data_IF_073289282899
#
_entry.id   IF_073289282899
#
_cell.length_a   1.000
_cell.length_b   1.000
_cell.length_c   1.000
_cell.angle_alpha   90.00
_cell.angle_beta   90.00
_cell.angle_gamma   90.00
#
_symmetry.space_group_name_H-M   'P 1'
#
loop_
_entity.id
_entity.type
_entity.pdbx_description
1 polymer ?
#
# COMPACT_ATOMS: atom_id res chain seq x y z
N UNK A 1 -13.15 2.72 -14.01
CA UNK A 1 -12.05 2.58 -12.50
C UNK A 1 -12.55 4.37 -11.75
N UNK A 2 -12.67 5.24 -12.23
CA UNK A 2 -12.93 6.35 -11.21
C UNK A 2 -14.00 6.40 -10.37
N UNK A 3 -15.09 5.92 -10.60
CA UNK A 3 -15.97 5.89 -9.54
C UNK A 3 -15.93 4.85 -7.80
N UNK A 4 -15.05 4.15 -7.93
CA UNK A 4 -14.72 3.34 -6.80
C UNK A 4 -13.38 3.95 -5.96
N UNK A 5 -12.76 4.98 -6.20
CA UNK A 5 -11.71 5.54 -5.62
C UNK A 5 -11.75 7.22 -4.88
N UNK A 6 -12.37 7.52 -5.60
CA UNK A 6 -13.30 9.29 -5.56
C UNK A 6 -13.19 8.88 -3.92
N UNK A 7 -14.00 8.83 -3.11
CA UNK A 7 -14.32 8.64 -1.82
C UNK A 7 -13.51 8.45 -1.16
N UNK A 8 -11.83 7.95 -1.22
CA UNK A 8 -10.64 7.76 -0.11
C UNK A 8 -9.61 9.13 -0.29
N UNK A 9 -10.10 10.09 0.75
CA UNK A 9 -9.59 10.83 0.94
C UNK A 9 -7.37 10.79 0.45
N UNK A 10 -7.18 9.78 1.38
CA UNK A 10 -6.01 9.13 1.50
C UNK A 10 -5.09 9.29 0.12
N UNK A 11 -6.29 8.54 -0.62
CA UNK A 11 -5.42 8.09 -2.20
C UNK A 11 -5.18 9.51 -3.12
N UNK A 12 -5.82 10.34 -2.71
CA UNK A 12 -6.10 11.73 -2.95
C UNK A 12 -5.07 12.76 -2.85
N UNK A 13 -4.75 12.51 -1.43
CA UNK A 13 -3.83 13.28 -0.64
C UNK A 13 -2.44 12.37 -1.49
N UNK A 14 -2.34 10.56 -1.40
CA UNK A 14 -0.98 10.38 -1.85
C UNK A 14 -0.42 10.87 -3.08
N UNK A 15 -1.47 10.97 -4.03
CA UNK A 15 -1.16 11.11 -5.82
C UNK A 15 -0.69 13.08 -5.52
N UNK A 16 -1.19 13.76 -5.19
CA UNK A 16 -1.12 15.02 -4.71
C UNK A 16 0.64 14.97 -4.24
N UNK A 17 0.97 14.35 -3.48
CA UNK A 17 2.67 14.27 -2.69
C UNK A 17 3.12 13.34 -3.54
N UNK A 18 3.03 12.76 -4.78
CA UNK A 18 3.57 12.07 -5.67
C UNK A 18 3.92 13.00 -6.47
N UNK A 19 2.94 13.34 -7.40
CA UNK A 19 3.08 14.59 -8.33
C UNK A 19 3.71 15.81 -7.85
N UNK A 20 3.87 16.44 -6.38
CA UNK A 20 4.80 17.33 -6.09
C UNK A 20 6.25 17.01 -5.57
N UNK A 21 6.36 15.75 -5.14
CA UNK A 21 7.74 15.33 -5.26
C UNK A 21 8.37 14.68 -6.47
N UNK A 22 7.45 14.77 -7.90
CA UNK A 22 8.20 14.40 -9.10
C UNK A 22 8.57 15.57 -9.72
N UNK A 23 7.81 16.91 -9.27
CA UNK A 23 8.34 18.35 -9.38
C UNK A 23 9.63 18.27 -8.85
N UNK A 24 9.13 18.40 -7.63
CA UNK A 24 10.66 18.58 -6.95
C UNK A 24 11.79 18.15 -7.28
N UNK A 25 11.69 16.78 -7.33
CA UNK A 25 12.83 16.53 -8.00
C UNK A 25 13.77 16.91 -9.55
N UNK A 26 12.15 17.42 -10.27
CA UNK A 26 12.74 17.80 -11.58
C UNK A 26 13.72 19.40 -11.20
N UNK A 27 13.30 20.13 -10.45
CA UNK A 27 14.02 21.28 -9.81
C UNK A 27 15.19 21.18 -9.09
N UNK A 28 15.52 20.00 -8.38
CA UNK A 28 16.82 19.78 -7.78
C UNK A 28 17.58 19.31 -8.47
N UNK A 29 19.14 19.28 -8.09
CA UNK A 29 20.26 18.12 -8.65
C UNK A 29 20.66 17.75 -7.28
N UNK A 30 21.59 16.53 -7.86
CA UNK A 30 22.60 15.91 -6.78
C UNK A 30 21.76 14.89 -5.76
N UNK A 31 22.51 14.74 -4.56
CA UNK A 31 21.61 14.19 -3.45
C UNK A 31 20.83 14.71 -2.60
N UNK A 32 20.32 15.66 -2.79
CA UNK A 32 18.75 16.08 -2.38
C UNK A 32 17.70 15.51 -3.26
N UNK A 33 17.90 15.96 -4.64
CA UNK A 33 17.16 14.55 -5.85
C UNK A 33 16.85 13.57 -5.61
N UNK A 34 17.99 12.60 -5.02
CA UNK A 34 17.73 11.45 -5.00
C UNK A 34 17.16 11.27 -3.74
N UNK A 35 17.42 11.81 -2.58
CA UNK A 35 16.99 11.86 -1.41
C UNK A 35 14.93 12.00 -1.42
N UNK A 36 14.50 13.00 -2.22
CA UNK A 36 13.47 13.13 -2.51
C UNK A 36 12.73 12.63 -3.48
N UNK A 37 13.79 11.58 -4.51
CA UNK A 37 12.87 10.84 -5.51
C UNK A 37 12.36 9.28 -4.45
N UNK A 38 13.46 9.04 -3.62
CA UNK A 38 13.47 7.74 -2.63
C UNK A 38 12.04 8.14 -1.66
N UNK A 39 12.00 9.52 -1.29
CA UNK A 39 10.62 9.60 -0.50
C UNK A 39 9.89 9.56 -1.65
N UNK A 40 9.25 9.74 -2.87
CA UNK A 40 8.35 9.57 -3.97
C UNK A 40 7.95 7.84 -4.35
N UNK A 41 9.23 7.13 -4.56
CA UNK A 41 8.99 5.78 -4.66
C UNK A 41 8.20 5.06 -2.93
N UNK A 42 8.38 5.60 -1.70
CA UNK A 42 7.81 5.34 -0.87
C UNK A 42 6.45 5.29 -0.89
N UNK A 43 6.10 6.08 -1.07
CA UNK A 43 4.62 6.80 -1.22
C UNK A 43 4.19 6.33 -2.09
N UNK A 44 4.77 5.96 -3.29
CA UNK A 44 4.38 5.09 -4.89
C UNK A 44 3.71 3.76 -3.74
N UNK A 45 4.75 3.25 -3.38
CA UNK A 45 4.57 1.71 -2.67
C UNK A 45 3.49 1.80 -1.50
N UNK A 46 3.75 2.31 -0.68
CA UNK A 46 2.10 2.94 0.38
C UNK A 46 1.05 3.14 -0.69
N UNK A 47 1.26 3.63 -1.41
CA UNK A 47 -0.20 4.00 -2.76
C UNK A 47 -0.56 2.04 -3.48
N UNK A 48 0.62 1.98 -4.11
CA UNK A 48 0.24 0.36 -4.33
C UNK A 48 -0.21 -0.68 -3.78
N UNK A 49 0.08 -0.98 -2.40
CA UNK A 49 -0.02 -1.48 -1.23
C UNK A 49 -1.39 -1.25 -1.11
N UNK A 50 -2.03 0.01 -0.75
CA UNK A 50 -3.86 0.63 -0.43
C UNK A 50 -4.41 -0.12 -1.74
N UNK A 51 -4.04 0.02 -2.96
CA UNK A 51 -4.79 -0.18 -4.02
C UNK A 51 -4.93 -1.69 -4.30
N UNK A 52 -4.00 -2.74 -3.51
CA UNK A 52 -3.57 -3.88 -4.15
C UNK A 52 -5.27 -4.34 -2.89
N UNK A 53 -4.86 -3.83 -1.77
CA UNK A 53 -5.94 -4.38 -0.58
C UNK A 53 -7.28 -3.95 -0.74
N UNK A 54 -7.70 -2.72 -1.62
CA UNK A 54 -8.84 -2.55 -1.79
C UNK A 54 -9.56 -3.52 -2.95
N UNK A 55 -8.42 -3.79 -4.11
CA UNK A 55 -9.62 -3.73 -4.92
C UNK A 55 -9.31 -5.15 -5.70
N UNK A 56 -8.49 -5.75 -5.25
CA UNK A 56 -7.83 -7.39 -5.59
C UNK A 56 -7.83 -7.20 -6.70
N UNK A 57 -6.80 -6.01 -7.32
CA UNK A 57 -6.29 -6.16 -8.55
C UNK A 57 -5.03 -7.25 -8.69
N UNK A 58 -5.34 -7.02 -10.08
CA UNK A 58 -3.98 -8.24 -10.01
C UNK A 58 -2.48 -7.35 -10.40
N UNK A 59 -1.66 -8.34 -9.89
CA UNK A 59 -0.01 -7.09 -9.88
C UNK A 59 0.14 -7.08 -11.35
N UNK A 60 -0.45 -7.54 -12.53
CA UNK A 60 0.30 -6.92 -13.22
C UNK A 60 -0.68 -5.97 -13.92
N UNK A 61 -1.44 -5.00 -13.06
CA UNK A 61 -2.45 -4.07 -13.95
C UNK A 61 -1.75 -2.77 -12.89
N UNK A 62 -1.16 -3.19 -11.82
CA UNK A 62 -0.92 -2.06 -10.62
C UNK A 62 -0.19 -0.99 -10.82
N UNK A 63 0.67 -1.32 -11.94
CA UNK A 63 1.44 -0.17 -11.91
C UNK A 63 0.85 0.89 -13.27
N UNK A 64 -0.13 -0.11 -13.90
CA UNK A 64 -0.81 0.83 -14.96
C UNK A 64 -1.98 1.84 -14.02
N UNK A 65 -2.27 1.10 -13.39
CA UNK A 65 -3.59 1.68 -12.34
C UNK A 65 -2.79 2.94 -11.92
N UNK A 66 -1.80 2.67 -11.08
CA UNK A 66 -1.33 4.05 -10.24
C UNK A 66 -0.83 5.03 -11.31
N UNK A 67 -0.27 4.37 -12.46
CA UNK A 67 0.00 5.34 -13.70
C UNK A 67 -1.34 6.08 -14.17
N UNK A 68 -2.43 5.67 -14.16
CA UNK A 68 -3.78 6.61 -14.80
C UNK A 68 -4.04 7.25 -13.77
N UNK A 69 -4.43 7.08 -12.68
CA UNK A 69 -4.58 7.75 -11.22
C UNK A 69 -4.02 8.84 -11.20
N UNK A 70 -2.64 8.62 -11.68
CA UNK A 70 -1.53 10.12 -11.18
C UNK A 70 -1.88 10.96 -12.50
N UNK A 71 -2.02 10.24 -13.74
CA UNK A 71 -1.99 11.62 -15.18
C UNK A 71 -3.39 11.75 -14.66
N UNK A 72 -4.29 11.47 -14.15
CA UNK A 72 -5.64 12.62 -14.36
C UNK A 72 -5.67 13.79 -13.63
N UNK A 73 -4.37 13.48 -12.70
CA UNK A 73 -4.65 14.95 -11.71
C UNK A 73 -3.36 15.38 -11.79
N UNK A 74 -2.40 15.34 -13.20
CA UNK A 74 -1.51 16.33 -13.13
C UNK A 74 -2.09 17.34 -13.65
N UNK A 75 -0.74 18.48 -13.84
CA UNK A 75 -1.62 19.95 -14.23
C UNK A 75 -1.72 19.98 -15.95
N UNK A 76 -1.75 21.19 -16.21
CA UNK A 76 -1.81 21.27 -17.94
C UNK A 76 -0.19 20.43 -18.48
N UNK A 77 -0.42 20.25 -19.72
CA UNK A 77 0.66 19.85 -20.43
C UNK A 77 1.35 21.07 -20.50
N UNK A 78 1.39 22.03 -21.00
CA UNK A 78 1.73 23.49 -21.11
C UNK A 78 2.38 23.43 -19.81
N UNK A 79 2.43 22.90 -18.50
CA UNK A 79 3.47 23.12 -17.07
C UNK A 79 4.74 22.15 -17.14
N UNK A 80 3.46 20.99 -17.71
CA UNK A 80 5.02 19.97 -17.56
C UNK A 80 5.89 19.60 -18.43
N UNK A 81 5.65 20.36 -19.77
CA UNK A 81 6.49 20.36 -21.01
C UNK A 81 8.04 21.43 -20.89
N UNK A 82 7.93 22.06 -19.55
CA UNK A 82 9.36 23.03 -18.94
C UNK A 82 10.08 22.08 -18.02
N UNK A 83 9.82 21.21 -18.01
CA UNK A 83 10.87 19.90 -17.12
C UNK A 83 11.07 18.99 -18.12
N UNK A 84 12.22 18.92 -18.58
CA UNK A 84 12.81 18.03 -19.37
C UNK A 84 12.41 16.35 -19.14
N UNK A 85 13.24 16.09 -18.13
CA UNK A 85 13.23 14.83 -17.49
C UNK A 85 11.65 14.77 -16.22
N UNK A 86 10.65 15.09 -16.53
CA UNK A 86 9.30 14.84 -15.97
C UNK A 86 8.89 13.79 -16.43
N UNK A 87 8.52 13.37 -17.53
CA UNK A 87 7.98 12.03 -17.88
C UNK A 87 9.18 10.87 -17.57
N UNK A 88 10.55 11.24 -17.48
CA UNK A 88 11.51 9.93 -17.53
C UNK A 88 11.21 9.64 -15.54
N UNK A 89 11.37 11.03 -14.34
CA UNK A 89 11.45 10.89 -13.43
C UNK A 89 9.95 10.08 -12.97
N UNK A 90 8.90 10.61 -13.53
CA UNK A 90 7.95 9.84 -13.35
C UNK A 90 7.66 8.32 -13.51
N UNK A 91 8.18 8.04 -15.35
CA UNK A 91 8.04 6.29 -15.29
C UNK A 91 9.14 5.29 -14.28
N UNK A 92 10.05 6.42 -13.60
CA UNK A 92 10.86 5.62 -13.09
C UNK A 92 10.81 5.64 -11.51
N UNK A 93 9.47 6.50 -11.09
CA UNK A 93 9.49 6.80 -9.68
C UNK A 93 8.26 5.74 -9.68
N UNK A 94 7.42 5.65 -10.66
CA UNK A 94 6.00 4.25 -10.89
C UNK A 94 6.81 3.00 -10.40
N UNK A 95 7.50 2.64 -11.59
CA UNK A 95 8.10 1.29 -11.66
C UNK A 95 9.34 0.71 -10.25
N UNK A 96 9.78 1.60 -9.68
CA UNK A 96 10.47 1.17 -8.49
C UNK A 96 9.42 1.43 -7.69
N UNK A 97 8.83 2.13 -7.46
CA UNK A 97 7.92 2.47 -5.87
C UNK A 97 6.74 1.26 -6.21
N UNK A 98 6.34 0.48 -7.34
CA UNK A 98 5.56 -0.51 -7.42
C UNK A 98 6.16 -1.94 -7.46
N UNK A 99 7.14 -2.01 -7.76
CA UNK A 99 8.07 -2.99 -7.78
C UNK A 99 8.61 -3.08 -5.93
N UNK A 100 8.53 -2.05 -5.31
CA UNK A 100 8.79 -2.15 -3.96
C UNK A 100 8.04 -2.83 -2.79
N UNK A 101 6.28 -2.16 -3.48
CA UNK A 101 4.99 -2.81 -2.93
C UNK A 101 5.10 -4.63 -2.89
N UNK A 102 5.02 -5.00 -4.03
CA UNK A 102 5.00 -6.22 -4.69
C UNK A 102 6.25 -7.30 -4.26
N UNK A 103 7.59 -6.67 -3.78
CA UNK A 103 8.34 -7.52 -3.27
C UNK A 103 7.86 -7.56 -1.75
N UNK A 104 7.29 -6.54 -1.45
CA UNK A 104 6.94 -6.68 0.29
C UNK A 104 6.19 -7.83 0.32
N UNK A 105 5.34 -7.95 -0.26
CA UNK A 105 3.54 -8.31 0.12
C UNK A 105 3.77 -10.08 -0.50
N UNK A 106 4.93 -10.16 -0.78
CA UNK A 106 5.34 -11.60 -1.50
C UNK A 106 6.49 -11.84 -0.61
N UNK A 107 6.76 -11.52 0.40
CA UNK A 107 7.76 -11.90 1.52
C UNK A 107 7.08 -12.10 2.69
N UNK A 108 5.67 -11.08 3.01
CA UNK A 108 5.02 -11.48 3.63
C UNK A 108 4.30 -13.10 3.89
N UNK A 109 3.71 -12.92 2.81
CA UNK A 109 3.13 -14.20 2.25
C UNK A 109 4.02 -15.72 2.36
N UNK A 110 4.91 -15.35 2.19
CA UNK A 110 6.10 -16.82 2.36
C UNK A 110 6.38 -16.54 3.63
N UNK A 111 6.40 -16.04 4.85
CA UNK A 111 6.63 -15.96 6.25
C UNK A 111 5.43 -16.66 6.58
N UNK A 112 4.39 -16.80 6.90
CA UNK A 112 3.27 -16.95 6.90
C UNK A 112 2.67 -18.57 6.98
N UNK A 113 3.10 -19.27 5.42
CA UNK A 113 2.73 -20.45 4.61
C UNK A 113 4.27 -21.15 5.25
N UNK A 114 5.38 -21.11 5.75
CA UNK A 114 6.23 -21.57 6.39
C UNK A 114 5.83 -22.11 7.98
N UNK A 115 5.02 -20.82 8.57
CA UNK A 115 4.50 -21.56 9.62
C UNK A 115 3.34 -22.38 10.02
N UNK A 116 2.89 -22.82 8.66
CA UNK A 116 2.05 -23.61 8.73
C UNK A 116 2.38 -25.11 8.26
N UNK A 117 3.55 -25.41 7.67
CA UNK A 117 3.91 -27.15 7.51
C UNK A 117 4.71 -27.44 8.62
N UNK A 118 5.07 -26.66 9.76
CA UNK A 118 5.28 -27.90 10.91
C UNK A 118 4.43 -28.31 11.63
N UNK A 119 3.30 -29.15 11.43
CA UNK A 119 2.64 -30.26 11.72
C UNK A 119 1.81 -31.23 10.65
N UNK A 120 2.13 -32.07 10.26
CA UNK A 120 1.78 -33.26 9.89
C UNK A 120 2.71 -34.23 9.38
N UNK A 121 3.64 -34.48 10.09
CA UNK A 121 3.72 -36.13 9.63
C UNK A 121 4.60 -36.71 8.47
N UNK A 122 5.81 -37.25 8.62
CA UNK A 122 6.86 -38.11 8.17
C UNK A 122 6.05 -39.56 8.23
N UNK A 123 6.23 -40.36 7.08
CA UNK A 123 6.72 -41.61 6.77
C UNK A 123 6.59 -41.69 5.60
N UNK A 124 7.70 -42.88 4.94
CA UNK A 124 7.81 -42.58 3.37
C UNK A 124 7.48 -44.00 2.62
N UNK A 125 7.26 -43.60 1.22
CA UNK A 125 8.49 -44.73 0.65
C UNK A 125 8.40 -44.48 -0.83
N UNK A 126 9.35 -44.16 -1.91
CA UNK A 126 10.76 -44.84 -2.47
C UNK A 126 10.15 -45.01 -3.84
N UNK A 127 10.52 -44.89 -5.11
CA UNK A 127 10.93 -45.24 -6.29
C UNK A 127 9.76 -45.36 -7.54
N UNK A 128 9.94 -45.18 -8.62
CA UNK A 128 9.84 -45.74 -10.01
C UNK A 128 9.24 -45.10 -10.92
N UNK A 129 10.15 -44.02 -11.83
CA UNK A 129 9.93 -44.01 -13.57
C UNK A 129 9.14 -44.55 -14.36
N UNK A 130 8.73 -43.81 -15.35
CA UNK A 130 8.40 -44.09 -16.75
C UNK A 130 8.11 -43.01 -17.59
N UNK A 131 8.67 -43.06 -18.56
CA UNK A 131 9.14 -41.92 -19.86
C UNK A 131 7.96 -41.87 -20.69
N UNK A 132 7.47 -40.46 -21.17
CA UNK A 132 7.76 -40.82 -22.77
C UNK A 132 7.27 -39.09 -23.40
N UNK A 133 7.65 -38.51 -24.21
CA UNK A 133 7.81 -37.57 -25.37
C UNK A 133 6.55 -36.69 -25.59
N UNK A 134 7.15 -35.63 -26.33
CA UNK A 134 6.37 -34.89 -27.41
C UNK A 134 5.23 -33.95 -26.76
N UNK A 135 5.96 -32.42 -27.20
CA UNK A 135 6.06 -31.95 -28.40
C UNK A 135 6.78 -30.49 -27.81
N UNK A 136 7.62 -30.27 -29.22
CA UNK A 136 8.53 -28.69 -29.51
C UNK A 136 7.37 -28.18 -30.38
N UNK A 137 7.33 -27.31 -30.63
CA UNK A 137 8.47 -26.04 -30.97
C UNK A 137 8.89 -24.71 -31.00
N UNK A 138 9.98 -24.29 -30.52
CA UNK A 138 10.59 -22.80 -30.41
C UNK A 138 10.37 -22.41 -32.42
N UNK A 139 9.73 -21.42 -32.80
CA UNK A 139 9.63 -20.60 -33.90
C UNK A 139 10.52 -19.39 -33.71
N UNK A 140 12.09 -19.78 -34.56
CA UNK A 140 12.40 -18.53 -35.26
C UNK A 140 12.47 -18.61 -36.84
N UNK A 141 12.36 -17.81 -37.63
CA UNK A 141 12.57 -18.71 -38.94
C UNK A 141 12.56 -16.99 -39.51
N UNK A 142 13.88 -16.34 -39.81
CA UNK A 142 14.01 -16.02 -41.39
C UNK A 142 14.22 -16.39 -42.46
N UNK A 143 13.79 -15.55 -43.35
CA UNK A 143 13.57 -15.87 -44.72
C UNK A 143 15.36 -16.23 -45.55
N UNK A 144 15.07 -17.39 -45.90
CA UNK A 144 15.67 -17.27 -47.41
C UNK A 144 16.04 -18.84 -47.97
N UNK A 145 15.23 -19.13 -49.07
CA UNK A 145 16.02 -19.33 -50.54
C UNK A 145 16.53 -21.18 -50.68
N UNK A 146 15.65 -21.71 -50.97
CA UNK A 146 15.98 -22.34 -52.97
C UNK A 146 16.84 -23.77 -52.48
N UNK A 147 16.02 -24.66 -53.18
CA UNK A 147 16.35 -25.28 -54.13
C UNK A 147 17.52 -26.32 -54.30
N UNK A 148 17.52 -27.71 -54.44
CA UNK A 148 17.75 -28.40 -55.67
C UNK A 148 18.08 -30.07 -55.19
N UNK A 149 17.50 -30.47 -56.03
CA UNK A 149 17.08 -32.12 -56.44
C UNK A 149 18.58 -32.71 -56.48
N UNK A 150 18.89 -34.05 -56.56
CA UNK A 150 19.05 -35.32 -57.02
C UNK A 150 19.37 -36.56 -56.25
N UNK A 151 18.38 -37.61 -56.65
CA UNK A 151 19.00 -39.32 -57.17
C UNK A 151 19.60 -39.55 -56.46
N UNK A 152 19.30 -41.02 -55.83
CA UNK A 152 19.87 -42.54 -56.47
C UNK A 152 21.10 -42.65 -55.60
N UNK A 153 21.24 -44.08 -54.76
CA UNK A 153 20.43 -44.88 -55.46
C UNK A 153 21.35 -46.13 -54.28
N UNK A 154 20.98 -47.30 -54.59
CA UNK A 154 21.69 -49.29 -54.64
C UNK A 154 21.97 -49.23 -53.32
N UNK A 155 21.19 -50.55 -53.04
CA UNK A 155 21.69 -51.68 -52.29
C UNK A 155 23.05 -52.19 -51.24
N UNK A 156 22.90 -53.02 -50.44
CA UNK A 156 23.58 -54.19 -50.33
C UNK A 156 24.07 -54.57 -49.33
N UNK A 157 23.49 -56.03 -48.99
CA UNK A 157 24.01 -57.11 -48.23
C UNK A 157 24.62 -56.97 -46.99
N UNK A 158 24.11 -58.33 -45.81
CA UNK A 158 24.34 -59.24 -45.06
C UNK A 158 25.79 -59.23 -44.39
N UNK A 159 25.72 -60.42 -43.22
CA UNK A 159 26.39 -60.81 -42.64
C UNK A 159 27.48 -60.43 -41.56
N UNK A 160 26.82 -61.22 -40.55
CA UNK A 160 27.58 -62.41 -39.71
C UNK A 160 28.85 -61.70 -39.14
N UNK A 161 29.09 -61.58 -37.75
CA UNK A 161 29.12 -62.42 -36.77
C UNK A 161 29.60 -62.09 -35.50
N UNK A 162 29.22 -63.12 -34.50
CA UNK A 162 29.50 -62.24 -33.06
C UNK A 162 30.82 -63.00 -32.49
N UNK A 163 31.57 -62.68 -31.02
CA UNK A 163 32.05 -63.11 -30.59
C UNK A 163 33.55 -62.54 -30.37
N UNK A 164 33.72 -62.00 -29.07
CA UNK A 164 35.29 -62.20 -28.25
C UNK A 164 35.19 -61.50 -27.21
N UNK A 165 35.34 -62.70 -26.08
CA UNK A 165 36.08 -62.43 -24.85
C UNK A 165 35.22 -61.17 -23.61
N UNK A 166 35.00 -61.82 -22.85
CA UNK A 166 35.43 -62.38 -21.66
C UNK A 166 36.87 -61.56 -21.33
N UNK A 167 36.80 -61.64 -19.78
CA UNK A 167 38.18 -61.63 -18.97
C UNK A 167 38.37 -60.02 -18.48
N UNK A 168 37.29 -59.59 -17.39
CA UNK A 168 38.48 -59.40 -16.49
C UNK A 168 37.40 -58.48 -15.19
N UNK A 169 36.76 -59.79 -14.53
CA UNK A 169 36.93 -59.66 -13.20
C UNK A 169 38.12 -60.34 -12.26
N UNK A 170 38.59 -60.32 -11.07
CA UNK A 170 39.30 -60.53 -9.93
C UNK A 170 40.00 -58.78 -10.45
N UNK A 171 40.09 -57.93 -9.52
CA UNK A 171 41.17 -57.11 -9.04
C UNK A 171 40.05 -55.84 -8.10
N UNK A 172 39.24 -56.46 -7.32
CA UNK A 172 38.43 -55.64 -6.62
C UNK A 172 38.09 -55.94 -5.36
N UNK A 173 39.46 -56.10 -4.30
CA UNK A 173 38.99 -56.39 -2.87
C UNK A 173 40.50 -56.11 -2.06
N UNK A 174 40.82 -54.67 -2.61
CA UNK A 174 42.15 -54.52 -1.72
C UNK A 174 42.04 -52.74 -1.86
N UNK A 175 41.54 -52.27 -1.90
CA UNK A 175 41.19 -50.65 -1.66
C UNK A 175 40.58 -49.76 -0.56
N UNK A 176 40.19 -50.25 0.24
CA UNK A 176 38.66 -50.61 0.87
C UNK A 176 38.88 -49.87 2.50
N UNK A 177 40.38 -50.30 2.91
CA UNK A 177 40.77 -50.06 4.13
C UNK A 177 42.19 -48.59 4.30
N UNK A 178 42.07 -47.81 3.67
CA UNK A 178 42.34 -46.40 3.68
C UNK A 178 41.62 -45.13 3.62
N UNK A 179 40.35 -45.68 2.76
CA UNK A 179 39.40 -44.24 2.93
C UNK A 179 38.83 -44.08 4.75
N UNK A 180 38.89 -44.94 5.18
CA UNK A 180 38.04 -45.03 6.75
C UNK A 180 38.30 -44.22 7.76
N UNK A 181 39.87 -43.77 7.30
CA UNK A 181 40.77 -43.03 8.57
C UNK A 181 40.53 -41.47 8.41
N UNK A 182 40.50 -40.93 7.38
CA UNK A 182 40.21 -39.78 6.96
C UNK A 182 38.84 -38.74 7.27
N UNK A 183 37.79 -40.04 7.05
CA UNK A 183 36.20 -39.43 7.44
C UNK A 183 36.32 -39.07 9.27
N UNK A 184 37.11 -39.74 9.95
CA UNK A 184 36.50 -39.64 11.19
C UNK A 184 37.54 -38.77 11.88
N UNK A 185 38.39 -37.86 11.20
CA UNK A 185 39.57 -36.88 11.15
C UNK A 185 38.58 -35.72 11.12
N UNK A 186 37.98 -35.77 10.09
CA UNK A 186 37.06 -34.86 9.50
C UNK A 186 35.76 -34.33 10.27
N UNK A 187 35.33 -35.52 11.04
CA UNK A 187 34.26 -35.44 12.09
C UNK A 187 35.00 -34.41 13.14
N UNK A 188 35.98 -35.06 13.83
CA UNK A 188 36.22 -34.45 14.92
C UNK A 188 36.60 -32.74 14.52
N UNK A 189 37.28 -32.61 13.94
CA UNK A 189 37.65 -31.11 13.69
C UNK A 189 36.36 -30.24 13.52
N UNK A 190 34.88 -30.49 13.04
CA UNK A 190 33.61 -29.88 12.79
C UNK A 190 33.58 -30.02 14.36
N UNK A 191 32.90 -31.12 14.81
CA UNK A 191 32.65 -30.81 16.55
C UNK A 191 33.64 -29.80 17.05
N UNK A 192 34.94 -29.53 16.98
CA UNK A 192 35.68 -28.51 17.85
C UNK A 192 35.32 -26.84 17.16
N UNK A 193 34.89 -27.12 15.97
CA UNK A 193 34.62 -25.81 15.31
C UNK A 193 33.05 -25.62 15.87
N UNK A 194 32.19 -26.42 16.02
CA UNK A 194 30.82 -26.26 16.69
C UNK A 194 30.92 -25.92 18.06
N UNK A 195 32.27 -26.58 19.03
CA UNK A 195 31.96 -26.17 20.46
C UNK A 195 32.46 -24.48 20.17
N UNK A 196 33.41 -24.21 19.56
CA UNK A 196 34.00 -22.78 19.51
C UNK A 196 32.57 -21.48 19.46
N UNK A 197 31.77 -22.18 18.70
CA UNK A 197 30.66 -21.04 18.20
C UNK A 197 29.74 -21.22 19.36
N UNK A 198 29.56 -22.67 19.83
CA UNK A 198 28.66 -22.47 20.95
C UNK A 198 29.01 -21.47 22.28
N UNK A 199 30.50 -21.43 22.38
CA UNK A 199 31.00 -20.43 23.51
C UNK A 199 30.91 -19.36 23.00
N UNK A 200 31.28 -18.57 21.73
CA UNK A 200 31.24 -17.55 21.27
C UNK A 200 29.12 -17.00 21.37
N UNK A 201 28.27 -17.57 21.18
CA UNK A 201 26.73 -17.55 21.53
C UNK A 201 26.33 -17.58 22.47
N UNK A 202 27.22 -18.31 24.01
CA UNK A 202 27.14 -17.48 25.21
C UNK A 202 27.40 -16.52 25.65
N UNK A 203 28.54 -16.39 25.17
CA UNK A 203 29.23 -14.60 25.42
C UNK A 203 28.34 -13.96 25.29
N UNK A 204 28.13 -13.86 24.08
CA UNK A 204 27.12 -12.93 23.27
C UNK A 204 25.92 -12.80 24.00
N UNK A 205 25.13 -13.97 24.80
CA UNK A 205 23.68 -13.95 25.27
C UNK A 205 24.08 -13.03 26.86
N UNK A 206 24.89 -13.26 27.41
CA UNK A 206 25.29 -12.80 29.08
C UNK A 206 25.56 -11.14 28.60
N UNK A 207 26.00 -10.62 27.38
CA UNK A 207 26.10 -9.64 26.95
C UNK A 207 24.76 -8.77 27.04
N UNK A 208 23.97 -9.35 26.34
CA UNK A 208 22.28 -9.06 26.35
C UNK A 208 22.00 -8.75 27.77
N UNK A 209 22.22 -10.37 28.43
CA UNK A 209 21.34 -9.61 29.62
C UNK A 209 21.92 -8.84 30.84
N UNK A 210 22.88 -8.37 30.45
CA UNK A 210 23.88 -7.02 31.03
C UNK A 210 23.07 -5.79 30.73
N UNK A 211 22.84 -5.80 29.29
CA UNK A 211 22.45 -4.80 29.21
C UNK A 211 20.53 -4.30 28.69
N UNK A 212 20.15 -5.70 29.42
CA UNK A 212 18.58 -5.60 29.63
C UNK A 212 18.32 -5.11 31.14
N UNK A 213 19.46 -5.59 31.91
CA UNK A 213 19.56 -4.88 33.50
C UNK A 213 19.54 -3.08 33.53
N UNK A 214 20.29 -2.31 32.68
CA UNK A 214 21.06 -1.69 32.51
C UNK A 214 19.41 -0.34 32.03
N UNK A 215 19.10 -1.24 31.16
CA UNK A 215 17.54 -0.71 30.73
C UNK A 215 16.01 -0.64 31.95
N UNK A 216 15.72 -1.99 32.29
CA UNK A 216 14.61 -1.60 33.67
C UNK A 216 15.94 -0.75 34.60
N UNK A 217 16.66 -0.41 34.90
CA UNK A 217 16.92 0.40 35.82
C UNK A 217 16.42 1.71 35.77
N UNK A 218 16.54 1.81 34.58
CA UNK A 218 16.58 3.36 33.68
C UNK A 218 14.82 3.46 33.83
N UNK A 219 14.42 2.09 33.48
CA UNK A 219 12.46 2.38 33.98
C UNK A 219 11.63 2.41 34.67
N UNK A 220 12.63 2.40 36.10
CA UNK A 220 12.15 2.54 37.03
C UNK A 220 12.27 3.89 37.74
N UNK A 221 13.59 4.34 37.18
CA UNK A 221 13.62 5.66 37.30
C UNK A 221 12.50 6.92 37.03
N UNK A 222 11.61 6.81 35.64
CA UNK A 222 10.35 7.28 34.66
C UNK A 222 9.63 7.09 35.82
N UNK A 223 9.33 6.13 36.60
CA UNK A 223 7.76 5.71 37.01
C UNK A 223 7.27 6.28 38.08
N UNK A 224 8.07 6.95 38.77
CA UNK A 224 8.34 7.12 40.23
C UNK A 224 7.49 8.85 40.64
N UNK A 225 8.23 9.39 39.56
CA UNK A 225 7.53 11.06 38.86
C UNK A 225 6.34 11.51 38.51
N UNK A 226 5.60 10.54 37.97
CA UNK A 226 3.99 10.52 37.14
C UNK A 226 2.81 10.13 38.06
N UNK A 227 2.90 9.65 39.24
CA UNK A 227 1.79 9.88 40.03
C UNK A 227 1.08 10.94 40.40
N UNK A 228 1.49 11.70 40.44
CA UNK A 228 1.31 13.03 40.54
C UNK A 228 0.62 14.37 39.98
N UNK A 229 1.06 13.96 38.62
CA UNK A 229 0.81 14.76 37.38
C UNK A 229 -0.27 13.97 36.25
N UNK A 230 -1.45 13.11 36.59
CA UNK A 230 -2.21 12.35 35.63
C UNK A 230 -3.78 13.42 36.13
N UNK A 231 -3.61 13.70 37.33
CA UNK A 231 -5.05 14.51 38.01
C UNK A 231 -5.61 16.09 37.07
N UNK A 232 -4.06 16.53 37.20
CA UNK A 232 -4.63 17.79 36.59
C UNK A 232 -4.05 17.82 34.94
N UNK A 233 -3.24 16.97 34.51
CA UNK A 233 -3.13 16.66 32.98
C UNK A 233 -4.27 16.12 32.29
N UNK A 234 -5.47 15.54 33.17
CA UNK A 234 -6.70 14.65 32.60
C UNK A 234 -7.41 15.82 32.58
N UNK A 235 -7.65 17.00 33.15
CA UNK A 235 -8.26 17.80 33.43
C UNK A 235 -8.39 19.41 32.00
N UNK A 236 -7.14 19.71 32.19
CA UNK A 236 -6.84 20.38 30.92
C UNK A 236 -6.78 19.61 29.38
N UNK A 237 -6.91 18.23 29.09
CA UNK A 237 -6.55 17.11 28.12
C UNK A 237 -8.13 17.41 27.79
N UNK A 238 -8.58 17.65 28.73
CA UNK A 238 -10.60 17.33 28.76
C UNK A 238 -11.01 18.81 28.23
N UNK A 239 -10.56 20.06 28.98
CA UNK A 239 -11.19 21.00 27.81
C UNK A 239 -9.86 21.38 26.33
N UNK A 240 -8.87 21.13 26.49
CA UNK A 240 -8.25 21.34 24.94
C UNK A 240 -9.13 20.48 24.14
N UNK A 241 -9.53 19.49 24.64
CA UNK A 241 -10.07 18.17 24.10
C UNK A 241 -12.15 19.19 23.67
N UNK A 242 -12.23 19.47 24.32
CA UNK A 242 -13.62 20.58 24.08
C UNK A 242 -12.97 21.84 23.07
N UNK A 243 -11.97 22.46 23.14
CA UNK A 243 -11.80 23.71 22.78
C UNK A 243 -11.41 22.99 21.12
N UNK A 244 -10.69 22.05 21.07
CA UNK A 244 -10.11 21.38 19.73
C UNK A 244 -11.20 20.80 19.12
N UNK A 245 -12.51 20.46 19.44
CA UNK A 245 -13.69 20.14 18.76
C UNK A 245 -14.24 20.77 18.22
N UNK A 246 -13.85 22.35 19.03
CA UNK A 246 -14.57 23.77 18.65
C UNK A 246 -13.58 24.43 17.47
N UNK A 247 -12.84 23.60 16.67
CA UNK A 247 -11.81 24.07 15.31
C UNK A 247 -12.81 23.12 14.35
N UNK A 248 -14.34 24.25 14.12
CA UNK A 248 -14.54 24.56 12.64
C UNK A 248 -13.95 26.05 12.43
N UNK A 249 -12.76 25.92 11.27
CA UNK A 249 -11.89 26.89 10.66
C UNK A 249 -12.26 27.76 10.93
N UNK A 250 -12.25 29.35 11.47
CA UNK A 250 -12.58 30.66 11.20
C UNK A 250 -13.33 30.94 9.53
N UNK A 251 -12.53 30.14 8.84
CA UNK A 251 -12.79 30.01 7.63
C UNK A 251 -14.29 29.70 7.11
N UNK A 252 -15.02 28.71 7.57
CA UNK A 252 -16.02 28.39 6.87
C UNK A 252 -17.35 29.40 7.62
N UNK A 253 -17.58 29.83 8.58
CA UNK A 253 -18.38 30.45 9.31
C UNK A 253 -18.28 31.83 8.69
N UNK A 254 -16.86 32.50 8.31
CA UNK A 254 -16.91 33.70 7.49
C UNK A 254 -17.68 33.66 6.54
N UNK A 255 -17.32 32.63 5.27
CA UNK A 255 -17.58 32.43 4.22
C UNK A 255 -19.05 32.64 4.08
N UNK A 256 -19.61 30.97 4.84
CA UNK A 256 -21.08 31.47 4.64
C UNK A 256 -21.70 32.48 5.35
N UNK A 257 -21.14 32.63 6.60
CA UNK A 257 -21.90 34.48 6.92
C UNK A 257 -22.19 35.69 5.39
N UNK A 258 -21.13 35.63 5.04
CA UNK A 258 -20.95 36.48 3.48
C UNK A 258 -22.21 36.21 2.93
N UNK A 259 -22.39 34.78 2.26
CA UNK A 259 -23.40 34.65 1.67
C UNK A 259 -24.68 34.76 2.05
N UNK A 260 -25.00 34.35 3.34
CA UNK A 260 -26.05 34.48 4.22
C UNK A 260 -26.79 35.66 4.31
N UNK A 261 -25.26 36.75 4.74
CA UNK A 261 -25.78 38.10 4.67
C UNK A 261 -26.37 38.74 3.28
N UNK A 262 -25.82 38.30 1.94
CA UNK A 262 -26.10 38.75 0.86
C UNK A 262 -27.62 38.29 0.63
N UNK A 263 -28.22 37.15 0.47
CA UNK A 263 -29.24 36.45 0.41
C UNK A 263 -30.77 37.02 1.90
N UNK A 264 -29.85 36.97 3.04
CA UNK A 264 -31.35 37.53 4.00
C UNK A 264 -30.17 38.88 4.89
N UNK A 265 -30.51 39.74 3.92
CA UNK A 265 -29.61 41.21 4.32
C UNK A 265 -30.98 41.82 5.87
N UNK A 266 -29.56 41.95 6.82
CA UNK A 266 -30.17 42.46 8.12
C UNK A 266 -30.88 41.22 8.99
N UNK A 267 -30.65 40.06 8.57
CA UNK A 267 -31.10 39.20 9.66
C UNK A 267 -30.00 37.96 10.49
N UNK A 268 -30.94 37.97 11.51
CA UNK A 268 -29.71 37.11 12.89
C UNK A 268 -29.04 36.03 12.06
N UNK A 269 -28.12 35.21 12.31
CA UNK A 269 -27.77 33.86 11.81
C UNK A 269 -27.35 33.41 13.52
N UNK A 270 -27.67 32.21 13.79
CA UNK A 270 -27.58 31.76 14.80
C UNK A 270 -26.63 30.26 14.13
N UNK A 271 -25.29 30.15 15.14
CA UNK A 271 -24.19 29.43 14.60
C UNK A 271 -24.37 28.07 15.63
N UNK A 272 -24.19 26.71 14.92
CA UNK A 272 -23.75 25.70 15.59
C UNK A 272 -24.68 25.50 17.11
N UNK A 273 -26.13 25.57 16.72
CA UNK A 273 -27.38 25.27 17.56
C UNK A 273 -28.06 23.55 17.44
N UNK A 274 -28.54 23.30 18.33
CA UNK A 274 -28.97 22.25 18.06
C UNK A 274 -30.21 22.28 18.40
N UNK A 275 -31.06 21.32 17.28
CA UNK A 275 -32.68 21.14 17.08
C UNK A 275 -33.01 19.64 16.80
N UNK A 276 -33.69 19.33 17.89
CA UNK A 276 -34.28 18.39 17.73
C UNK A 276 -33.11 17.09 17.94
N UNK A 277 -32.39 17.39 19.03
CA UNK A 277 -30.95 17.06 19.29
C UNK A 277 -30.36 16.68 18.02
N UNK A 278 -30.47 17.19 16.81
CA UNK A 278 -28.97 17.59 16.10
C UNK A 278 -28.57 18.23 15.45
N UNK A 279 -27.13 18.60 15.32
CA UNK A 279 -26.49 19.51 15.13
C UNK A 279 -26.80 20.41 13.73
N UNK A 280 -27.09 21.30 13.79
CA UNK A 280 -27.19 22.43 12.82
C UNK A 280 -25.78 23.30 12.63
N UNK A 281 -25.43 23.47 11.53
CA UNK A 281 -24.49 24.39 11.67
C UNK A 281 -24.51 25.64 11.72
N UNK A 282 -25.51 25.78 10.97
CA UNK A 282 -26.32 27.88 10.79
C UNK A 282 -28.19 27.21 11.02
N UNK A 283 -28.64 28.62 11.42
CA UNK A 283 -29.75 28.84 11.38
C UNK A 283 -30.01 30.53 10.62
N UNK A 284 -30.77 30.52 9.53
CA UNK A 284 -31.27 31.91 9.77
C UNK A 284 -33.19 31.78 9.30
N UNK A 285 -34.15 32.56 10.21
CA UNK A 285 -35.50 32.66 9.63
C UNK A 285 -35.40 31.22 10.11
N UNK A 286 -36.63 30.66 8.64
CA UNK A 286 -36.64 29.32 8.48
C UNK A 286 -35.95 27.84 8.32
N UNK A 287 -34.67 28.68 7.67
CA UNK A 287 -33.68 27.74 6.77
C UNK A 287 -32.64 27.45 7.91
N UNK A 288 -32.50 25.92 7.60
CA UNK A 288 -31.17 25.09 8.27
C UNK A 288 -30.40 24.62 7.63
N UNK A 289 -29.32 24.72 7.68
CA UNK A 289 -28.04 24.56 6.84
C UNK A 289 -27.06 23.35 7.66
N UNK A 290 -27.80 22.62 7.61
CA UNK A 290 -26.71 21.08 7.87
C UNK A 290 -25.11 20.66 7.34
N UNK A 291 -24.09 20.57 7.85
CA UNK A 291 -22.89 20.03 7.13
C UNK A 291 -22.98 18.58 7.30
N UNK A 292 -22.54 17.82 6.36
CA UNK A 292 -22.73 16.55 5.87
C UNK A 292 -21.29 16.06 6.19
N UNK A 293 -21.32 15.64 7.66
CA UNK A 293 -20.29 14.79 8.47
C UNK A 293 -20.25 13.35 7.97
N UNK A 294 -19.63 12.42 7.91
CA UNK A 294 -19.40 11.01 7.70
C UNK A 294 -20.34 9.92 8.85
N UNK A 295 -20.39 10.62 10.01
CA UNK A 295 -20.78 10.05 10.94
C UNK A 295 -22.14 10.33 11.45
N UNK A 296 -22.32 11.86 11.15
CA UNK A 296 -24.00 12.04 11.51
C UNK A 296 -24.77 12.39 10.55
N UNK A 297 -25.52 11.33 10.14
CA UNK A 297 -26.31 12.02 9.17
C UNK A 297 -27.99 12.74 9.70
N UNK A 298 -28.33 13.88 9.27
CA UNK A 298 -28.85 14.89 9.46
C UNK A 298 -30.99 14.53 8.86
N UNK A 299 -31.37 13.68 9.78
CA UNK A 299 -32.90 13.34 9.54
C UNK A 299 -33.40 14.72 8.79
N UNK A 300 -33.48 14.50 7.40
CA UNK A 300 -34.43 15.93 6.62
C UNK A 300 -35.62 15.53 6.98
N UNK A 301 -36.40 14.50 6.91
CA UNK A 301 -37.80 14.29 6.26
C UNK A 301 -37.80 14.89 8.09
N UNK A 302 -37.77 14.47 8.89
CA UNK A 302 -38.48 15.10 10.49
C UNK A 302 -38.28 16.56 10.35
N UNK A 303 -37.14 17.45 10.41
CA UNK A 303 -37.05 19.30 10.19
C UNK A 303 -38.03 19.24 9.11
N UNK A 304 -38.00 18.72 8.10
CA UNK A 304 -39.18 19.26 7.23
C UNK A 304 -40.62 18.73 7.81
N UNK A 305 -41.11 18.43 8.52
CA UNK A 305 -41.97 17.62 8.74
C UNK A 305 -42.84 18.81 10.05
N UNK A 306 -41.76 19.61 10.33
CA UNK A 306 -41.66 20.32 11.21
C UNK A 306 -41.56 22.01 10.68
N UNK A 307 -41.61 21.72 9.61
CA UNK A 307 -41.62 22.93 8.83
C UNK A 307 -40.61 23.99 7.99
N UNK A 308 -38.95 23.07 9.10
CA UNK A 308 -38.15 23.88 8.41
C UNK A 308 -37.35 23.53 6.89
N UNK A 309 -36.74 24.43 5.99
CA UNK A 309 -36.30 24.18 5.29
C UNK A 309 -35.06 23.74 5.27
N UNK A 310 -34.31 22.56 5.03
CA UNK A 310 -33.23 22.05 5.30
C UNK A 310 -32.23 22.26 4.12
N UNK A 311 -31.25 22.82 3.96
CA UNK A 311 -30.22 22.63 3.03
C UNK A 311 -28.90 21.33 3.98
N UNK A 312 -28.52 20.54 3.35
CA UNK A 312 -27.26 19.51 3.59
C UNK A 312 -26.53 20.39 2.47
N UNK A 313 -24.88 20.30 3.18
CA UNK A 313 -23.60 20.68 2.01
C UNK A 313 -22.38 20.61 2.78
N UNK A 314 -21.80 20.13 1.93
CA UNK A 314 -20.68 19.54 2.16
C UNK A 314 -19.62 20.30 2.83
N UNK A 315 -18.35 19.92 3.50
CA UNK A 315 -17.44 20.92 3.33
C UNK A 315 -17.01 21.95 2.47
N UNK A 316 -16.62 20.95 1.14
CA UNK A 316 -16.20 21.47 -0.20
C UNK A 316 -17.33 22.86 -0.39
N UNK A 317 -18.71 22.58 -0.24
CA UNK A 317 -19.87 23.54 -1.13
C UNK A 317 -19.41 24.59 -0.56
N UNK A 318 -18.81 25.30 0.88
CA UNK A 318 -18.78 26.35 1.59
C UNK A 318 -17.67 27.05 0.51
N UNK A 319 -16.52 26.25 -0.01
CA UNK A 319 -15.49 27.16 -1.24
C UNK A 319 -16.05 27.57 -1.85
N UNK A 320 -17.80 27.43 -2.19
CA UNK A 320 -18.27 27.37 -3.77
C UNK A 320 -19.45 28.57 -3.45
N UNK A 321 -18.71 29.75 -2.79
CA UNK A 321 -20.11 30.65 -2.58
C UNK A 321 -21.35 30.92 -3.50
N UNK A 322 -21.09 30.79 -4.66
CA UNK A 322 -22.06 31.09 -5.72
C UNK A 322 -22.65 29.29 -6.08
N UNK A 323 -22.31 28.65 -5.75
CA UNK A 323 -23.27 27.26 -5.82
C UNK A 323 -24.31 27.14 -4.26
N UNK A 324 -23.82 27.98 -3.58
CA UNK A 324 -24.23 27.68 -1.97
C UNK A 324 -25.66 28.74 -2.21
N UNK A 325 -25.62 30.03 -2.89
CA UNK A 325 -26.21 30.34 -3.00
C UNK A 325 -27.35 30.51 -3.69
N UNK A 326 -27.24 29.70 -4.80
CA UNK A 326 -28.24 28.76 -5.47
C UNK A 326 -28.92 27.58 -4.98
N UNK A 327 -28.43 27.16 -4.05
CA UNK A 327 -29.12 26.12 -3.12
C UNK A 327 -30.20 26.87 -2.31
N UNK A 328 -29.51 27.53 -1.43
CA UNK A 328 -30.06 28.35 -0.59
C UNK A 328 -31.52 29.10 -1.18
N UNK A 329 -31.19 29.45 -2.36
CA UNK A 329 -32.19 30.47 -3.36
C UNK A 329 -33.50 29.49 -3.74
N UNK A 330 -32.98 27.76 -3.93
CA UNK A 330 -34.06 26.93 -4.81
C UNK A 330 -34.51 26.24 -3.83
N UNK A 331 -33.90 26.03 -2.18
CA UNK A 331 -34.65 25.58 -1.04
C UNK A 331 -35.85 26.68 -0.65
N UNK A 332 -35.57 28.17 -0.79
CA UNK A 332 -36.48 29.06 -0.42
C UNK A 332 -37.95 29.32 -1.43
N UNK A 333 -37.61 28.73 -2.50
CA UNK A 333 -38.41 28.82 -3.88
C UNK A 333 -39.52 27.83 -3.32
N UNK A 334 -39.06 26.43 -3.15
CA UNK A 334 -40.13 25.19 -2.55
C UNK A 334 -40.89 25.63 -1.82
N UNK A 335 -41.83 26.18 -1.96
CA UNK A 335 -43.55 26.69 -1.09
C UNK A 335 -43.66 25.28 -0.49
N UNK A 336 -43.65 25.18 0.74
CA UNK A 336 -43.62 24.38 1.69
C UNK A 336 -45.49 24.15 1.35
N UNK A 337 -45.67 22.93 0.27
CA UNK A 337 -46.92 22.48 0.62
C UNK A 337 -47.35 22.30 2.16
N UNK A 338 -48.46 23.01 2.44
CA UNK A 338 -49.03 23.17 3.52
C UNK A 338 -49.29 21.76 3.88
N UNK A 339 -49.41 20.46 4.72
CA UNK A 339 -50.57 19.79 4.57
C UNK A 339 -52.09 20.66 4.98
N UNK A 340 -52.64 19.87 4.15
CA UNK A 340 -54.18 20.48 4.25
C UNK A 340 -54.66 19.77 5.38
N UNK A 341 -54.71 20.23 6.93
CA UNK A 341 -55.19 20.03 7.60
C UNK A 341 -57.08 19.46 7.41
#
# INVERSE_FOLDING_TARGET
METLFHNDSRINEWIDQIIERIFTVCLLKGLDAETEFNKGCQIVAKLTSLLQSIALFPAEYLEDGVKQLIEQRLPDARIINNFESFDDIKKRMLSEGTAQAIQTTTKENISEAEISSVTSEREENITGSVSFNDQDPRIESEEALSKKKHEEGIEGIESASPVFAVVNEVNKDRQETEQGFTEAAGILEREKELADNVQELQHNLEGLESSNEAIQHDLVILNNDDNNITFQRKNELQEALISAESSCEPNQENRLKNVLQTIFPGKSIQWNIKVMNQSVFAQVEDLLICLHETEKSCDIKLLNRQGWKVLICNSDDLMFPRRLERGIRQISRQKQKQPLN
#
